data_IF_108533848529
#
_entry.id   IF_108533848529
#
_cell.length_a   1.000
_cell.length_b   1.000
_cell.length_c   1.000
_cell.angle_alpha   90.00
_cell.angle_beta   90.00
_cell.angle_gamma   90.00
#
_symmetry.space_group_name_H-M   'P 1'
#
loop_
_entity.id
_entity.type
_entity.pdbx_description
1 polymer ?
#
# COMPACT_ATOMS: atom_id res chain seq x y z
N UNK A 1 -13.86 2.29 -13.37
CA UNK A 1 -12.89 1.78 -13.04
C UNK A 1 -13.34 1.48 -11.70
N UNK A 2 -13.38 -0.10 -10.92
CA UNK A 2 -13.50 -0.15 -9.38
C UNK A 2 -12.01 -0.84 -8.79
N UNK A 3 -12.12 -1.00 -7.74
CA UNK A 3 -11.02 -1.00 -6.72
C UNK A 3 -11.83 -1.53 -5.74
N UNK A 4 -11.42 -2.74 -4.88
CA UNK A 4 -11.69 -3.52 -3.70
C UNK A 4 -10.98 -3.42 -3.29
N UNK A 5 -11.09 -3.61 -1.77
CA UNK A 5 -10.22 -3.61 -0.27
C UNK A 5 -10.39 -4.74 -0.07
N UNK A 6 -9.22 -5.36 0.23
CA UNK A 6 -9.25 -6.83 1.29
C UNK A 6 -7.81 -6.96 1.81
N UNK A 7 -7.87 -7.66 3.03
CA UNK A 7 -7.51 -8.01 3.95
C UNK A 7 -7.97 -7.12 5.37
N UNK A 8 -6.89 -6.62 6.14
CA UNK A 8 -5.56 -7.19 6.51
C UNK A 8 -5.24 -8.55 6.50
N UNK A 9 -3.88 -8.85 5.80
CA UNK A 9 -3.68 -10.23 5.46
C UNK A 9 -1.86 -9.84 6.54
N UNK A 10 -1.98 -10.85 7.61
CA UNK A 10 -0.58 -11.51 8.20
C UNK A 10 0.06 -11.63 7.25
N UNK A 11 1.34 -10.71 7.44
CA UNK A 11 2.73 -11.35 6.86
C UNK A 11 3.45 -12.11 7.93
N UNK A 12 3.36 -13.46 7.51
CA UNK A 12 4.16 -14.45 8.52
C UNK A 12 5.80 -13.89 8.82
N UNK A 13 6.37 -14.52 9.73
CA UNK A 13 7.87 -13.67 10.06
C UNK A 13 8.33 -15.42 10.20
N UNK A 14 9.90 -15.73 9.62
CA UNK A 14 10.44 -16.81 9.82
C UNK A 14 11.58 -16.70 10.30
N UNK A 15 12.40 -17.84 11.05
CA UNK A 15 13.74 -17.86 11.26
C UNK A 15 13.97 -16.77 12.74
N UNK A 16 15.01 -17.70 13.21
CA UNK A 16 15.11 -16.91 14.27
C UNK A 16 15.20 -15.63 14.53
N UNK A 17 15.52 -14.85 14.06
CA UNK A 17 15.69 -13.26 13.20
C UNK A 17 14.42 -12.79 13.24
N UNK A 18 13.33 -13.75 12.94
CA UNK A 18 11.69 -13.25 12.60
C UNK A 18 11.82 -11.94 11.06
N UNK A 19 12.47 -12.73 10.16
CA UNK A 19 12.50 -11.94 8.85
C UNK A 19 11.04 -12.62 7.87
N UNK A 20 10.58 -11.57 7.22
CA UNK A 20 9.93 -11.77 5.64
C UNK A 20 10.78 -12.36 4.65
N UNK A 21 10.39 -13.43 4.73
CA UNK A 21 11.41 -14.47 3.40
C UNK A 21 10.59 -15.05 2.27
N UNK A 22 10.59 -16.12 1.63
CA UNK A 22 10.25 -16.80 0.84
C UNK A 22 8.95 -17.51 1.16
N UNK A 23 9.62 -17.99 2.22
CA UNK A 23 8.29 -18.73 2.98
C UNK A 23 7.08 -17.77 3.28
N UNK A 24 6.93 -16.77 3.92
CA UNK A 24 6.59 -15.72 3.81
C UNK A 24 5.70 -15.31 2.90
N UNK A 25 6.16 -15.33 1.70
CA UNK A 25 5.30 -15.40 0.46
C UNK A 25 4.46 -16.58 -0.23
N UNK A 26 5.13 -17.32 -0.06
CA UNK A 26 4.02 -18.79 0.24
C UNK A 26 3.10 -19.17 0.67
N UNK A 27 2.85 -18.42 2.27
CA UNK A 27 2.09 -18.24 2.88
C UNK A 27 1.13 -17.77 3.25
N UNK A 28 1.58 -16.21 2.46
CA UNK A 28 0.58 -15.06 1.99
C UNK A 28 0.30 -15.21 0.72
N UNK A 29 0.44 -16.26 -0.59
CA UNK A 29 -0.47 -16.62 -1.46
C UNK A 29 -1.16 -16.81 -1.14
N UNK A 30 -1.17 -18.42 -0.43
CA UNK A 30 -2.13 -19.26 -0.15
C UNK A 30 -3.10 -18.60 0.70
N UNK A 31 -3.43 -17.94 1.65
CA UNK A 31 -4.61 -17.24 2.49
C UNK A 31 -4.79 -16.44 1.56
N UNK A 32 -4.17 -15.70 0.37
CA UNK A 32 -5.11 -14.62 -0.14
C UNK A 32 -5.89 -15.31 -0.70
N UNK A 33 -5.42 -16.59 -1.60
CA UNK A 33 -6.00 -17.29 -3.00
C UNK A 33 -7.48 -18.20 -2.03
N UNK A 34 -7.13 -18.74 -0.47
CA UNK A 34 -8.45 -19.26 0.15
C UNK A 34 -9.40 -18.26 0.24
N UNK A 35 -8.72 -16.99 0.77
CA UNK A 35 -10.08 -16.07 1.10
C UNK A 35 -10.70 -15.55 -0.10
N UNK A 36 -10.21 -15.15 -1.32
CA UNK A 36 -10.67 -15.07 -2.19
C UNK A 36 -10.24 -15.34 -3.58
N UNK A 37 -10.55 -16.60 -3.98
CA UNK A 37 -9.98 -17.10 -5.57
C UNK A 37 -9.32 -16.13 -6.44
N UNK A 38 -8.44 -16.42 -6.91
CA UNK A 38 -7.27 -15.50 -7.63
C UNK A 38 -7.25 -14.04 -7.95
N UNK A 39 -7.17 -13.80 -6.75
CA UNK A 39 -6.73 -12.49 -6.13
C UNK A 39 -5.30 -12.56 -5.77
N UNK A 40 -4.73 -13.34 -5.92
CA UNK A 40 -3.31 -13.11 -5.35
C UNK A 40 -2.79 -12.74 -7.07
N UNK A 41 -3.29 -13.19 -8.23
CA UNK A 41 -3.19 -13.12 -9.30
C UNK A 41 -3.31 -11.53 -10.21
N UNK A 42 -4.18 -11.07 -9.33
CA UNK A 42 -5.24 -10.09 -9.99
C UNK A 42 -3.83 -8.73 -9.45
N UNK A 43 -3.89 -7.87 -10.88
CA UNK A 43 -3.32 -6.46 -10.58
C UNK A 43 -3.97 -5.45 -9.65
N UNK A 44 -3.22 -4.17 -9.19
CA UNK A 44 -3.84 -2.91 -8.66
C UNK A 44 -2.67 -2.59 -7.38
N UNK A 45 -3.44 -1.97 -6.41
CA UNK A 45 -2.38 -1.29 -5.73
C UNK A 45 -2.21 -2.52 -4.11
N UNK A 46 -1.51 -2.14 -3.51
CA UNK A 46 -1.51 -2.52 -2.03
C UNK A 46 -0.54 -1.80 -1.30
N UNK A 47 -0.82 -2.05 0.08
CA UNK A 47 -0.61 -1.24 1.39
C UNK A 47 -0.10 -2.00 2.19
N UNK A 48 1.42 -2.10 2.46
CA UNK A 48 2.07 -2.53 3.77
C UNK A 48 2.26 -2.28 4.79
N UNK A 49 1.78 -2.52 6.02
CA UNK A 49 1.44 -1.74 6.89
C UNK A 49 1.91 -2.58 8.52
N UNK A 50 2.05 -1.54 9.40
CA UNK A 50 2.46 -1.81 10.91
C UNK A 50 1.13 -2.21 11.92
N UNK A 51 0.84 -3.54 12.30
CA UNK A 51 -0.19 -3.21 13.12
C UNK A 51 0.22 -3.01 14.77
N UNK A 52 -0.37 -1.87 15.45
CA UNK A 52 -0.14 -1.86 16.66
C UNK A 52 -1.50 -1.48 17.51
N UNK A 53 -1.42 -2.22 18.26
CA UNK A 53 -3.16 -2.15 19.24
C UNK A 53 -3.99 -1.96 17.81
N UNK A 54 -4.93 -1.37 18.33
CA UNK A 54 -5.80 -0.99 17.31
C UNK A 54 -6.24 -0.90 16.19
N UNK A 55 -4.82 -0.44 15.89
CA UNK A 55 -4.39 0.63 14.40
C UNK A 55 -3.23 0.10 13.31
N UNK A 56 -3.51 0.66 12.63
CA UNK A 56 -2.35 0.30 11.29
C UNK A 56 -1.71 1.89 10.91
N UNK A 57 -0.08 1.52 10.80
CA UNK A 57 0.62 2.23 10.95
C UNK A 57 1.48 2.24 9.06
N UNK A 58 0.96 2.36 8.09
CA UNK A 58 1.70 2.16 6.76
C UNK A 58 2.55 2.82 6.63
N UNK A 59 3.64 1.89 6.09
CA UNK A 59 5.01 1.58 5.61
C UNK A 59 5.48 1.82 4.34
N UNK A 60 4.65 0.96 3.55
CA UNK A 60 4.62 0.86 2.34
C UNK A 60 3.51 0.92 1.41
N UNK A 61 3.33 1.29 0.04
CA UNK A 61 2.26 1.61 -0.92
C UNK A 61 3.24 1.06 -1.97
N UNK A 62 2.71 0.47 -3.16
CA UNK A 62 3.35 -0.06 -4.49
C UNK A 62 2.00 -0.07 -5.42
N UNK A 63 2.38 -0.63 -6.16
CA UNK A 63 1.81 -1.08 -7.35
C UNK A 63 1.95 -2.13 -8.46
N UNK A 64 0.79 -3.03 -8.80
CA UNK A 64 1.70 -4.37 -9.55
C UNK A 64 0.74 -4.23 -11.05
N UNK A 65 1.25 -4.36 -11.75
CA UNK A 65 0.90 -4.32 -13.15
C UNK A 65 1.65 -5.42 -13.77
N UNK A 66 3.31 -5.10 -14.25
CA UNK A 66 3.88 -5.86 -14.78
C UNK A 66 3.90 -7.35 -14.28
N UNK A 67 3.24 -7.22 -12.97
CA UNK A 67 3.46 -8.86 -12.26
C UNK A 67 2.23 -8.80 -11.80
N UNK A 68 1.74 -10.10 -11.01
CA UNK A 68 0.79 -9.77 -10.03
C UNK A 68 1.01 -9.21 -8.62
N UNK A 69 -0.16 -9.11 -7.58
CA UNK A 69 -0.55 -8.06 -6.39
C UNK A 69 0.34 -9.20 -5.47
N UNK A 70 0.63 -10.13 -4.84
CA UNK A 70 1.07 -11.13 -4.28
C UNK A 70 2.62 -11.10 -5.00
N UNK A 71 2.67 -11.54 -6.43
CA UNK A 71 4.49 -11.07 -6.53
C UNK A 71 5.26 -9.79 -6.48
N UNK A 72 4.43 -9.06 -6.60
CA UNK A 72 5.01 -7.57 -6.57
C UNK A 72 5.28 -7.40 -4.79
N UNK A 73 4.41 -7.58 -4.25
CA UNK A 73 3.90 -7.29 -2.81
C UNK A 73 5.06 -7.64 -1.91
N UNK A 74 5.55 -8.86 -2.57
CA UNK A 74 6.57 -10.03 -1.55
C UNK A 74 7.52 -10.28 -2.49
N UNK A 75 7.90 -9.54 -3.60
CA UNK A 75 9.21 -9.60 -4.26
C UNK A 75 10.61 -9.62 -3.60
N UNK A 76 11.76 -9.85 -3.66
CA UNK A 76 12.72 -9.74 -2.60
C UNK A 76 13.21 -8.41 -2.53
N UNK A 77 12.90 -7.56 -3.15
CA UNK A 77 13.42 -5.84 -3.28
C UNK A 77 12.60 -5.45 -2.04
N UNK A 78 11.29 -6.05 -1.73
CA UNK A 78 10.21 -5.37 -1.16
C UNK A 78 10.39 -6.49 -0.01
N UNK A 79 10.59 -7.45 0.61
CA UNK A 79 11.17 -7.82 1.49
C UNK A 79 11.97 -7.07 2.21
N UNK A 80 13.26 -7.15 1.81
CA UNK A 80 14.26 -6.47 2.05
C UNK A 80 13.77 -5.11 2.96
N UNK A 81 12.93 -4.14 2.40
CA UNK A 81 12.40 -2.88 2.52
C UNK A 81 11.34 -3.19 3.60
N UNK A 82 10.95 -4.13 3.86
CA UNK A 82 9.59 -4.42 5.22
C UNK A 82 10.87 -4.72 6.12
N UNK A 83 11.76 -5.34 6.08
CA UNK A 83 12.59 -5.91 6.91
C UNK A 83 12.92 -5.21 8.00
N UNK A 84 13.17 -4.04 6.88
CA UNK A 84 14.66 -2.95 7.21
C UNK A 84 13.79 -1.73 8.04
N UNK A 85 12.29 -1.73 8.03
CA UNK A 85 11.24 -1.12 8.45
C UNK A 85 10.59 -1.47 9.49
N UNK A 86 10.41 -2.88 9.82
CA UNK A 86 9.81 -3.56 10.86
C UNK A 86 10.42 -3.45 12.29
N UNK A 87 11.17 -3.69 12.42
CA UNK A 87 11.91 -3.64 13.22
C UNK A 87 11.54 -5.01 13.90
N UNK A 88 11.73 -5.84 15.08
CA UNK A 88 11.52 -6.58 16.26
C UNK A 88 10.71 -6.88 16.50
N UNK A 89 9.82 -6.42 16.89
CA UNK A 89 8.48 -5.82 17.79
C UNK A 89 6.91 -5.41 17.11
N UNK A 90 7.31 -5.12 15.25
CA UNK A 90 6.22 -5.35 14.63
C UNK A 90 5.47 -6.38 13.87
N UNK A 91 3.86 -6.13 13.78
CA UNK A 91 3.44 -7.53 13.46
C UNK A 91 2.87 -7.00 12.22
N UNK A 92 3.31 -7.34 11.11
CA UNK A 92 3.45 -6.73 9.54
C UNK A 92 2.10 -7.48 9.13
N UNK A 93 1.03 -6.56 8.24
CA UNK A 93 0.01 -6.55 7.82
C UNK A 93 0.45 -6.51 6.69
N UNK A 94 -0.91 -6.78 5.09
CA UNK A 94 -0.97 -6.29 3.83
C UNK A 94 -2.52 -6.25 3.59
N UNK A 95 -2.60 -4.70 2.98
CA UNK A 95 -3.68 -5.09 2.13
C UNK A 95 -3.45 -4.83 0.36
N UNK A 96 -4.40 -5.47 -0.33
CA UNK A 96 -4.86 -5.46 -1.08
C UNK A 96 -5.94 -4.50 -2.21
N UNK A 97 -5.34 -3.98 -3.14
CA UNK A 97 -6.62 -3.20 -3.74
C UNK A 97 -6.85 -3.60 -4.80
N UNK A 98 -7.31 -4.69 -5.52
CA UNK A 98 -7.31 -5.52 -6.52
C UNK A 98 -7.94 -4.25 -7.32
N UNK A 99 -8.05 -4.37 -8.58
CA UNK A 99 -8.65 -4.06 -9.62
C UNK A 99 -9.58 -4.97 -10.26
N UNK A 100 -10.92 -4.64 -9.83
CA UNK A 100 -12.66 -4.87 -10.56
C UNK A 100 -13.00 -4.74 -11.53
N UNK A 101 -13.37 -5.95 -12.68
CA UNK A 101 -14.21 -5.73 -13.55
C UNK A 101 -15.39 -5.35 -13.50
N UNK A 102 -16.51 -4.42 -14.14
CA UNK A 102 -17.78 -4.18 -13.81
C UNK A 102 -18.50 -5.39 -13.47
N UNK A 103 -18.81 -6.73 -13.61
CA UNK A 103 -18.94 -7.91 -12.97
C UNK A 103 -18.47 -8.47 -11.83
N UNK A 104 -17.42 -7.66 -11.23
CA UNK A 104 -16.96 -8.28 -9.85
C UNK A 104 -15.89 -9.27 -10.31
N UNK A 105 -15.31 -9.36 -10.78
CA UNK A 105 -13.90 -10.20 -11.12
C UNK A 105 -13.04 -9.96 -11.28
N UNK A 106 -11.49 -10.09 -10.63
CA UNK A 106 -10.07 -9.74 -10.54
C UNK A 106 -9.70 -9.42 -11.98
N UNK A 107 -8.99 -8.14 -12.17
CA UNK A 107 -8.59 -7.81 -13.15
C UNK A 107 -7.35 -9.00 -12.91
N UNK A 108 -6.99 -9.53 -14.33
CA UNK A 108 -5.79 -10.08 -14.29
C UNK A 108 -3.99 -8.77 -15.00
N UNK A 109 -3.35 -8.71 -14.56
CA UNK A 109 -2.18 -8.04 -15.43
C UNK A 109 -2.73 -8.05 -16.95
N UNK A 110 -2.12 -7.09 -17.47
CA UNK A 110 -1.95 -6.78 -18.86
C UNK A 110 -0.98 -7.81 -19.66
N UNK A 111 -1.21 -8.44 -20.51
CA UNK A 111 -0.49 -9.58 -21.06
C UNK A 111 1.12 -8.35 -21.89
N UNK A 112 0.80 -7.07 -22.38
CA UNK A 112 1.92 -6.56 -22.42
C UNK A 112 2.79 -5.65 -21.72
N UNK A 113 2.58 -5.92 -20.25
CA UNK A 113 2.95 -5.44 -18.91
C UNK A 113 2.88 -3.85 -18.77
N UNK A 114 1.96 -3.26 -20.04
CA UNK A 114 1.88 -2.03 -20.09
C UNK A 114 1.48 -1.59 -18.64
N UNK A 115 1.71 -0.18 -18.06
CA UNK A 115 0.96 0.43 -16.69
C UNK A 115 -0.44 0.46 -16.69
N UNK A 116 -1.33 0.83 -15.77
CA UNK A 116 -2.88 1.05 -15.64
C UNK A 116 -2.60 2.69 -15.32
N UNK A 117 -3.62 3.37 -16.46
CA UNK A 117 -3.08 4.99 -15.60
C UNK A 117 -4.48 4.73 -13.97
N UNK A 118 -5.36 4.41 -14.08
CA UNK A 118 -5.77 3.99 -12.82
C UNK A 118 -5.33 3.31 -11.68
N UNK A 119 -4.16 2.93 -12.09
CA UNK A 119 -3.96 1.71 -10.98
C UNK A 119 -2.10 2.95 -10.64
N UNK A 120 -1.71 3.82 -11.83
CA UNK A 120 -0.64 4.79 -10.51
C UNK A 120 -1.47 5.60 -10.63
N UNK A 121 -2.26 6.22 -10.82
CA UNK A 121 -3.40 7.17 -10.08
C UNK A 121 -3.63 6.66 -8.65
N UNK A 122 -4.04 5.62 -8.73
CA UNK A 122 -4.30 5.05 -7.01
C UNK A 122 -3.34 5.13 -6.19
N UNK A 123 -2.13 4.83 -6.78
CA UNK A 123 -0.81 4.30 -5.57
C UNK A 123 -0.43 5.91 -5.05
N UNK A 124 -0.02 7.06 -6.81
CA UNK A 124 -0.17 8.13 -5.95
C UNK A 124 -0.63 8.57 -4.94
N UNK A 125 -2.01 8.45 -5.35
CA UNK A 125 -3.12 8.85 -4.21
C UNK A 125 -2.70 8.55 -2.85
N UNK A 126 -2.49 7.44 -2.61
CA UNK A 126 -2.64 6.42 -1.57
C UNK A 126 -0.95 6.60 -0.74
N UNK A 127 -0.14 7.22 -1.74
CA UNK A 127 1.08 7.76 -0.92
C UNK A 127 1.00 8.65 -1.00
N UNK A 128 0.67 9.66 -1.01
CA UNK A 128 -0.19 11.32 -0.73
C UNK A 128 -0.71 10.88 0.98
N UNK A 129 -1.59 10.05 1.19
CA UNK A 129 -2.75 9.87 1.83
C UNK A 129 -1.70 9.02 2.92
N UNK A 130 -1.13 8.03 2.64
CA UNK A 130 -0.09 7.91 3.59
C UNK A 130 0.83 8.19 4.27
N UNK A 131 1.81 9.19 3.28
CA UNK A 131 2.42 9.96 3.69
C UNK A 131 2.05 11.08 4.88
N UNK A 132 0.19 11.44 5.17
CA UNK A 132 -0.05 12.23 5.72
C UNK A 132 -0.09 11.34 7.59
N UNK A 133 -0.50 10.02 7.53
CA UNK A 133 -0.57 9.43 8.33
C UNK A 133 1.13 8.89 8.95
N UNK A 134 1.84 8.75 8.02
CA UNK A 134 3.23 8.51 8.61
C UNK A 134 4.04 8.85 7.58
N UNK A 135 5.12 9.63 7.60
CA UNK A 135 6.05 10.92 7.20
C UNK A 135 7.07 10.04 7.51
N UNK A 136 7.18 8.87 7.96
CA UNK A 136 8.49 8.10 7.03
C UNK A 136 8.28 6.74 6.37
N UNK A 137 7.04 6.54 5.57
CA UNK A 137 6.25 6.49 4.58
C UNK A 137 7.84 5.70 3.75
N UNK A 138 8.57 4.12 3.45
CA UNK A 138 9.53 4.01 2.75
C UNK A 138 9.42 3.97 1.11
N UNK A 139 8.40 4.64 0.67
CA UNK A 139 8.34 5.35 -0.82
C UNK A 139 9.67 6.39 -0.90
N UNK A 140 10.40 5.43 -2.06
CA UNK A 140 11.27 6.52 -2.44
C UNK A 140 11.17 7.55 -3.65
N UNK A 141 10.09 6.64 -4.66
CA UNK A 141 9.86 7.61 -5.69
C UNK A 141 8.52 8.65 -5.66
N UNK A 142 8.48 9.53 -5.78
CA UNK A 142 7.56 10.39 -5.58
C UNK A 142 7.40 11.13 -4.22
N UNK A 143 7.87 10.53 -3.28
CA UNK A 143 7.75 10.98 -1.81
C UNK A 143 8.49 12.18 -1.54
N UNK A 144 9.46 12.44 -2.58
CA UNK A 144 10.44 13.70 -2.01
C UNK A 144 9.95 14.84 -2.64
N UNK A 145 9.06 15.16 -3.74
CA UNK A 145 8.21 16.11 -3.76
C UNK A 145 7.07 16.08 -3.00
N UNK A 146 6.59 14.71 -2.65
CA UNK A 146 5.51 15.23 -1.84
C UNK A 146 5.39 15.72 -0.67
N UNK A 147 6.88 15.11 0.22
CA UNK A 147 7.35 15.47 1.10
C UNK A 147 7.57 17.02 1.37
N UNK A 148 8.23 17.83 0.08
CA UNK A 148 8.59 19.38 -0.31
C UNK A 148 7.19 20.18 -0.12
N UNK A 149 6.16 19.26 -0.82
CA UNK A 149 4.87 19.93 -1.06
C UNK A 149 3.88 20.88 0.15
N UNK A 150 3.90 22.05 0.03
CA UNK A 150 3.36 22.33 1.69
C UNK A 150 1.58 23.16 1.10
N UNK A 151 0.95 22.60 1.65
CA UNK A 151 -0.62 23.61 1.31
C UNK A 151 -1.06 23.94 3.20
N UNK A 152 -0.93 25.25 3.07
CA UNK A 152 -1.56 25.69 4.27
C UNK A 152 -2.96 25.06 4.89
N UNK A 153 -2.51 24.43 6.05
CA UNK A 153 -3.70 23.88 6.61
C UNK A 153 -4.23 22.35 5.59
N UNK A 154 -3.64 22.12 4.59
CA UNK A 154 -4.53 20.49 3.79
C UNK A 154 -2.87 20.07 3.51
N UNK A 155 -2.39 20.17 3.39
CA UNK A 155 -1.19 18.98 2.85
C UNK A 155 0.40 19.54 3.93
N UNK A 156 1.10 18.15 4.33
CA UNK A 156 1.99 18.78 5.35
C UNK A 156 2.10 20.09 5.99
N UNK A 157 0.69 20.51 6.94
CA UNK A 157 1.02 21.69 7.06
C UNK A 157 1.03 21.97 8.66
N UNK A 158 1.98 22.72 8.95
CA UNK A 158 2.74 22.69 10.49
C UNK A 158 0.94 22.91 11.74
N UNK A 159 1.03 22.59 12.60
CA UNK A 159 0.42 22.76 13.61
C UNK A 159 -0.34 24.29 13.52
N UNK A 160 -1.27 24.66 13.27
CA UNK A 160 -1.67 25.80 13.55
C UNK A 160 -1.65 27.00 12.54
N UNK A 161 -1.38 26.41 11.51
CA UNK A 161 -1.07 26.86 10.01
C UNK A 161 -2.46 27.14 9.46
N UNK A 162 -3.31 26.47 9.37
CA UNK A 162 -4.51 26.48 8.69
C UNK A 162 -5.15 28.02 8.80
N UNK A 163 -5.65 28.56 7.68
CA UNK A 163 -6.58 30.02 7.99
C UNK A 163 -8.09 29.36 8.05
N UNK A 164 -8.89 30.33 7.75
CA UNK A 164 -9.97 30.36 7.18
C UNK A 164 -10.40 29.59 6.06
N UNK A 165 -9.41 30.32 4.94
CA UNK A 165 -9.86 30.02 3.27
C UNK A 165 -9.61 28.31 3.17
N UNK A 166 -8.35 28.05 4.28
CA UNK A 166 -8.12 26.54 4.06
C UNK A 166 -8.93 25.71 5.25
N UNK A 167 -9.82 25.86 5.97
CA UNK A 167 -10.36 25.44 6.89
C UNK A 167 -11.74 25.15 5.82
N UNK A 168 -12.08 26.37 5.03
CA UNK A 168 -13.51 26.24 4.71
C UNK A 168 -12.88 25.12 3.08
N UNK A 169 -11.86 25.17 2.43
CA UNK A 169 -11.58 24.44 1.41
C UNK A 169 -11.13 23.31 2.12
N UNK A 170 -10.50 22.46 2.70
CA UNK A 170 -11.15 21.64 3.65
C UNK A 170 -12.25 20.79 3.74
N UNK A 171 -13.46 21.38 3.85
CA UNK A 171 -14.86 20.93 3.90
C UNK A 171 -15.57 20.84 2.16
N UNK A 172 -14.27 21.50 1.37
CA UNK A 172 -14.77 21.23 -0.34
C UNK A 172 -14.47 20.17 -0.91
N UNK A 173 -13.13 19.79 -0.40
CA UNK A 173 -12.38 18.27 -0.87
C UNK A 173 -13.03 17.20 0.42
N UNK A 174 -12.83 17.06 1.37
CA UNK A 174 -12.92 16.26 2.48
C UNK A 174 -14.50 16.25 3.25
#
# INVERSE_FOLDING_TARGET
MNFDVVGPFVVTRHGPKKLIDRQSYFDLRDEVDERKKGLSKACGCYVFAKRAGRGYTPLYVGQACATSLVNEAMNASNCMKYNGTLGRKGNPVIFLLPMVTPTGRFRRRPQNGRSLPAIEFLERWLIATCLVKNPHLVNNQQTRLLRKLHVSGILNAKPGSANRASTAFRRVIF
#
